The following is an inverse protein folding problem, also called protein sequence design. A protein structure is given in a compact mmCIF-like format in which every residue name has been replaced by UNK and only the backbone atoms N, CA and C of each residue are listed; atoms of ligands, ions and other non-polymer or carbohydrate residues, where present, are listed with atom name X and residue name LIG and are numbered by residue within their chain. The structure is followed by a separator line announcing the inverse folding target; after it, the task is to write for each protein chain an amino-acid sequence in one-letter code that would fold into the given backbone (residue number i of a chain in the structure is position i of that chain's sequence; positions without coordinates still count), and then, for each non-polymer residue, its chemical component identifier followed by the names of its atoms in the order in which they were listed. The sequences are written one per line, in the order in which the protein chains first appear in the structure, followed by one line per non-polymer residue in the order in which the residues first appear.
data_IF_238264761513
#
_entry.id   IF_238264761513
#
_cell.length_a   1.000
_cell.length_b   1.000
_cell.length_c   1.000
_cell.angle_alpha   90.00
_cell.angle_beta   90.00
_cell.angle_gamma   90.00
#
_symmetry.space_group_name_H-M   'P 1'
#
loop_
_entity.id
_entity.type
_entity.pdbx_description
1 polymer ?
#
# COMPACT_ATOMS: atom_id res chain seq x y z
N UNK A 1 -18.59 -2.48 12.74
CA UNK A 1 -17.79 -3.20 13.38
C UNK A 1 -15.87 -3.12 13.22
N UNK A 2 -15.98 -2.03 13.31
CA UNK A 2 -14.32 -1.02 12.92
C UNK A 2 -13.53 -1.58 14.02
N UNK A 3 -13.60 -1.81 15.29
CA UNK A 3 -13.28 -1.17 16.68
C UNK A 3 -12.05 -2.65 16.96
N UNK A 4 -11.86 -3.69 16.23
CA UNK A 4 -11.18 -5.01 16.44
C UNK A 4 -9.86 -4.88 15.77
N UNK A 5 -9.56 -3.77 15.04
CA UNK A 5 -8.03 -3.94 14.49
C UNK A 5 -6.86 -2.97 15.20
N UNK A 6 -7.89 -2.83 16.10
CA UNK A 6 -6.49 -1.39 16.74
C UNK A 6 -5.89 -2.32 17.83
N UNK A 7 -5.39 -3.48 17.83
CA UNK A 7 -4.72 -3.98 19.16
C UNK A 7 -3.09 -3.90 18.53
N UNK A 8 -2.66 -4.20 17.05
CA UNK A 8 -1.59 -4.48 16.52
C UNK A 8 -0.72 -3.33 15.90
N UNK A 9 -1.80 -2.35 15.92
CA UNK A 9 -0.20 -0.91 15.41
C UNK A 9 -0.01 -0.25 16.20
N UNK A 10 1.36 0.17 16.39
CA UNK A 10 2.21 0.66 16.92
C UNK A 10 2.30 2.78 16.79
N UNK A 11 2.73 3.17 17.88
CA UNK A 11 2.54 4.28 17.52
C UNK A 11 2.86 5.04 16.41
N UNK A 12 4.04 4.11 16.10
CA UNK A 12 4.77 4.46 15.14
C UNK A 12 4.73 4.85 13.54
N UNK A 13 3.93 3.23 13.65
CA UNK A 13 2.68 2.80 12.34
C UNK A 13 1.50 3.79 12.33
N UNK A 14 1.07 4.15 13.47
CA UNK A 14 0.07 4.73 13.09
C UNK A 14 0.15 6.21 12.30
N UNK A 15 1.45 6.99 12.84
CA UNK A 15 2.27 7.62 12.70
C UNK A 15 1.85 8.04 10.91
N UNK A 16 3.33 6.95 10.31
CA UNK A 16 3.22 7.02 9.42
C UNK A 16 2.11 6.69 8.63
N UNK A 17 0.88 5.97 8.65
CA UNK A 17 -0.08 5.52 7.76
C UNK A 17 -0.76 7.42 7.59
N UNK A 18 -0.96 8.19 8.93
CA UNK A 18 -1.70 9.55 9.06
C UNK A 18 -0.76 10.35 7.92
N UNK A 19 0.03 10.24 7.33
CA UNK A 19 1.18 11.08 6.82
C UNK A 19 0.67 10.27 5.41
N UNK A 20 1.01 9.27 4.59
CA UNK A 20 0.92 8.78 3.89
C UNK A 20 -0.28 8.01 3.24
N UNK A 21 -1.43 8.27 3.67
CA UNK A 21 -2.50 7.56 3.81
C UNK A 21 -3.24 8.85 2.70
N UNK A 22 -4.03 8.32 1.60
CA UNK A 22 -5.10 9.06 0.38
C UNK A 22 -6.19 8.55 -0.02
N UNK A 23 -6.98 9.84 0.11
CA UNK A 23 -8.53 8.98 -0.21
C UNK A 23 -7.80 8.06 -1.52
N UNK A 24 -8.58 7.00 -1.02
CA UNK A 24 -8.81 5.73 -2.71
C UNK A 24 -8.83 5.88 -4.02
N UNK A 25 -8.01 5.96 -5.04
CA UNK A 25 -7.97 6.29 -6.06
C UNK A 25 -7.97 4.99 -6.96
N UNK A 26 -8.02 4.80 -8.14
CA UNK A 26 -7.46 3.80 -8.91
C UNK A 26 -6.59 4.06 -9.74
N UNK A 27 -5.72 3.09 -10.03
CA UNK A 27 -4.43 3.76 -10.64
C UNK A 27 -4.52 2.40 -11.71
N UNK A 28 -3.75 2.48 -12.89
CA UNK A 28 -3.30 1.65 -13.83
C UNK A 28 -2.52 0.55 -13.16
N UNK A 29 -2.57 -0.35 -13.68
CA UNK A 29 -1.08 -1.17 -13.71
C UNK A 29 -1.55 -2.08 -15.75
N UNK A 30 0.12 -1.97 -16.05
CA UNK A 30 0.05 -2.99 -16.99
C UNK A 30 1.05 -3.98 -17.23
N UNK A 31 0.89 -5.09 -17.48
CA UNK A 31 -0.44 -5.35 -18.31
C UNK A 31 -1.68 -6.20 -17.89
N UNK A 32 -1.61 -6.39 -16.08
CA UNK A 32 -2.44 -6.58 -15.64
C UNK A 32 -3.77 -5.54 -15.01
N UNK A 33 -4.94 -5.65 -14.76
CA UNK A 33 -5.63 -5.38 -14.00
C UNK A 33 -6.54 -4.31 -15.00
N UNK A 34 -6.35 -4.17 -16.53
CA UNK A 34 -7.38 -3.78 -17.78
C UNK A 34 -9.04 -4.07 -17.17
N UNK A 35 -9.13 -5.75 -16.41
CA UNK A 35 -10.82 -5.54 -16.43
C UNK A 35 -10.97 -5.20 -15.09
N UNK A 36 -10.48 -4.55 -14.25
CA UNK A 36 -11.21 -4.13 -13.15
C UNK A 36 -10.80 -2.42 -13.29
N UNK A 37 -10.18 -1.82 -14.16
CA UNK A 37 -10.08 -0.42 -14.48
C UNK A 37 -8.96 -0.09 -13.40
N UNK A 38 -8.02 -0.86 -13.32
CA UNK A 38 -6.96 -1.04 -11.97
C UNK A 38 -7.13 -1.37 -10.96
N UNK A 39 -6.41 -0.85 -9.58
CA UNK A 39 -5.86 -1.38 -8.65
C UNK A 39 -6.39 -0.25 -7.80
N UNK A 40 -6.58 -0.21 -6.33
CA UNK A 40 -6.92 0.87 -5.22
C UNK A 40 -5.74 1.27 -4.71
N UNK A 41 -5.53 2.22 -4.53
CA UNK A 41 -4.51 3.09 -4.44
C UNK A 41 -5.36 3.78 -3.47
N UNK A 42 -4.20 3.22 -1.41
CA UNK A 42 -4.40 4.04 -0.61
C UNK A 42 -3.56 4.57 0.28
N UNK A 43 -2.24 4.26 -0.45
CA UNK A 43 -1.24 5.31 0.35
C UNK A 43 -0.19 5.73 -0.79
N UNK A 44 0.59 6.76 -0.15
CA UNK A 44 1.80 7.20 -1.26
C UNK A 44 3.18 7.73 -0.08
N UNK A 45 4.42 7.51 -0.66
CA UNK A 45 5.51 7.81 0.35
C UNK A 45 6.57 7.68 -1.20
N UNK A 46 7.13 9.26 -1.08
CA UNK A 46 7.88 8.89 -1.94
C UNK A 46 7.73 8.47 -3.63
N UNK A 47 8.66 7.57 -4.33
CA UNK A 47 8.43 6.87 -5.38
C UNK A 47 7.56 5.46 -4.55
N UNK A 48 7.09 5.23 -3.62
CA UNK A 48 6.55 4.19 -3.28
C UNK A 48 4.94 4.45 -3.46
N UNK A 49 4.04 3.49 -3.92
CA UNK A 49 2.35 3.18 -3.82
C UNK A 49 2.15 1.99 -2.81
N UNK A 50 1.62 1.98 -1.92
CA UNK A 50 0.59 0.89 -1.38
C UNK A 50 -0.95 0.58 -1.97
N UNK A 51 -1.07 -0.28 -2.46
CA UNK A 51 -2.19 -0.77 -3.47
C UNK A 51 -3.04 -1.83 -2.85
N UNK A 52 -4.24 -1.97 -2.88
CA UNK A 52 -5.11 -2.88 -2.48
C UNK A 52 -5.30 -3.56 -3.45
N UNK A 53 -5.45 -4.88 -3.50
CA UNK A 53 -6.16 -6.32 -4.75
C UNK A 53 -7.07 -6.60 -4.00
N UNK A 54 -8.70 -6.07 -4.79
CA UNK A 54 -9.37 -6.86 -4.67
C UNK A 54 -10.03 -8.14 -5.08
N UNK A 55 -8.95 -8.78 -5.70
CA UNK A 55 -9.41 -9.80 -6.08
C UNK A 55 -8.46 -11.13 -5.12
N UNK A 56 -7.67 -10.50 -4.03
CA UNK A 56 -6.83 -10.93 -3.54
C UNK A 56 -7.27 -10.86 -1.81
N UNK A 57 -7.92 -9.91 -1.96
CA UNK A 57 -7.71 -9.42 -0.68
C UNK A 57 -6.77 -9.32 0.34
N UNK A 58 -5.83 -8.39 -0.47
CA UNK A 58 -4.81 -8.39 0.19
C UNK A 58 -3.82 -6.81 -0.06
N UNK A 59 -2.52 -6.30 0.46
CA UNK A 59 -2.15 -5.19 0.30
C UNK A 59 -0.96 -5.18 -0.19
N UNK A 60 -0.31 -4.65 -1.39
CA UNK A 60 0.81 -4.82 -2.07
C UNK A 60 1.76 -3.18 -1.52
N UNK A 61 3.28 -3.17 -2.03
CA UNK A 61 3.69 -1.96 -1.70
C UNK A 61 4.63 -2.56 -3.08
N UNK A 62 4.41 -1.33 -3.96
CA UNK A 62 5.32 -1.28 -5.30
C UNK A 62 6.28 0.50 -5.56
N UNK A 63 6.87 0.29 -6.20
CA UNK A 63 7.29 1.44 -7.11
C UNK A 63 6.64 1.96 -8.10
N UNK A 64 6.66 3.33 -8.00
CA UNK A 64 6.05 4.05 -9.57
C UNK A 64 6.88 5.17 -10.05
N UNK A 65 7.04 5.52 -11.16
CA UNK A 65 7.73 6.20 -11.73
C UNK A 65 6.61 7.49 -12.27
N UNK A 66 4.95 7.04 -12.91
CA UNK A 66 4.42 7.80 -13.46
C UNK A 66 3.59 7.88 -12.01
N UNK A 67 3.12 9.03 -11.81
CA UNK A 67 1.25 9.13 -11.06
C UNK A 67 0.58 8.22 -12.08
N UNK A 68 -0.48 7.52 -10.87
CA UNK A 68 -1.29 7.15 -11.82
C UNK A 68 -1.28 5.66 -12.31
N UNK A 69 -0.11 4.90 -12.51
CA UNK A 69 0.47 3.99 -13.11
C UNK A 69 1.33 3.05 -11.41
N UNK A 70 1.02 1.91 -11.63
CA UNK A 70 1.81 0.75 -10.60
C UNK A 70 2.70 0.06 -11.76
N UNK A 71 4.49 0.55 -11.07
CA UNK A 71 5.32 0.13 -12.06
C UNK A 71 5.50 -1.09 -11.99
N UNK A 72 5.61 -1.83 -10.60
CA UNK A 72 6.03 -3.32 -10.55
C UNK A 72 4.54 -3.83 -9.98
N UNK A 73 3.80 -5.52 -10.57
CA UNK A 73 2.93 -5.83 -9.72
C UNK A 73 4.19 -6.63 -9.11
N UNK A 74 3.52 -6.87 -7.65
CA UNK A 74 3.96 -8.24 -6.44
C UNK A 74 3.09 -8.77 -5.97
N UNK A 75 2.93 -10.02 -6.16
CA UNK A 75 1.15 -10.45 -5.39
C UNK A 75 2.01 -10.96 -3.68
N UNK A 76 2.09 -9.96 -3.06
CA UNK A 76 2.58 -10.26 -1.48
C UNK A 76 0.87 -10.07 -0.94
N UNK A 77 0.12 -10.84 -0.73
CA UNK A 77 -1.13 -10.99 -0.13
C UNK A 77 -0.81 -10.20 1.35
N UNK A 78 -0.40 -9.27 1.53
CA UNK A 78 0.36 -8.85 2.85
C UNK A 78 -0.92 -8.17 3.70
N UNK A 79 -1.30 -7.74 5.09
CA UNK A 79 -1.95 -7.42 6.00
C UNK A 79 -1.03 -5.83 5.09
N UNK A 80 -2.12 -4.42 5.84
CA UNK A 80 -1.19 -3.53 6.00
C UNK A 80 -0.48 -2.98 6.62
N UNK A 81 -0.81 -3.81 8.17
CA UNK A 81 0.39 -4.19 8.84
C UNK A 81 1.58 -4.31 8.53
N UNK A 82 1.93 -5.23 7.79
CA UNK A 82 2.62 -6.27 6.94
C UNK A 82 3.87 -5.19 6.61
N UNK A 83 2.96 -4.20 5.50
CA UNK A 83 3.47 -3.44 4.64
C UNK A 83 3.65 -2.12 5.55
N UNK A 84 2.96 -1.86 6.32
CA UNK A 84 3.26 -0.52 7.16
C UNK A 84 5.13 -0.79 8.28
N UNK A 85 5.20 -1.79 8.73
CA UNK A 85 6.13 -2.42 9.53
C UNK A 85 7.24 -2.44 8.25
N UNK A 86 7.56 -3.43 7.17
CA UNK A 86 8.35 -3.09 6.25
C UNK A 86 8.64 -1.77 6.13
N UNK A 87 7.89 -1.01 5.64
CA UNK A 87 8.14 0.33 5.33
C UNK A 87 8.54 1.03 6.35
N UNK A 88 8.59 0.72 7.50
CA UNK A 88 9.24 1.80 8.19
C UNK A 88 10.37 1.21 8.70
N UNK A 89 10.53 0.11 8.40
CA UNK A 89 12.38 -0.62 8.78
C UNK A 89 12.52 0.42 7.21
N UNK A 90 12.56 0.39 6.22
CA UNK A 90 12.90 0.96 4.77
C UNK A 90 13.43 2.65 5.35
N UNK A 91 12.78 3.33 6.36
CA UNK A 91 12.72 4.70 6.09
C UNK A 91 13.47 4.56 7.37
N UNK A 92 13.06 3.84 8.65
CA UNK A 92 14.02 3.92 9.60
C UNK A 92 15.77 3.77 9.54
N UNK A 93 16.10 2.95 8.56
CA UNK A 93 17.38 2.63 8.04
C UNK A 93 17.94 0.97 9.04
N UNK A 94 17.57 -0.38 8.96
CA UNK A 94 18.67 -1.00 9.02
C UNK A 94 19.75 -1.59 8.53
N UNK A 95 20.64 -0.91 8.95
CA UNK A 95 22.38 -0.96 8.79
C UNK A 95 22.84 -2.63 8.42
#
# INVERSE_FOLDING_TARGET
MINEATIDISAAERRLWEHISILPEKWKQEPYGTQGGGFWIVGLIGRNVIWYNDIEDGFNLSRYTTYGEIGEYWCNQDSLLTVLTGLNRMIVGDA
#
